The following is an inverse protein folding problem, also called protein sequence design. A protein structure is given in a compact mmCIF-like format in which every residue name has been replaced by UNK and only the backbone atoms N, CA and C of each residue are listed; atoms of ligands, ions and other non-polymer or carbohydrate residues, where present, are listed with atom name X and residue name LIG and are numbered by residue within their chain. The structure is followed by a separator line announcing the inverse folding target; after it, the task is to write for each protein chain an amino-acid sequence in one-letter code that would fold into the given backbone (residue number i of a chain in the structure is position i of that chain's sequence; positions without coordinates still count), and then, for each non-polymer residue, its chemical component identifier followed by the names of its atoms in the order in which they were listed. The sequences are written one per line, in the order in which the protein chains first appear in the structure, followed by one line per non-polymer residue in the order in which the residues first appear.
data_IF_636897190508
#
_entry.id   IF_636897190508
#
_cell.length_a   1.000
_cell.length_b   1.000
_cell.length_c   1.000
_cell.angle_alpha   90.00
_cell.angle_beta   90.00
_cell.angle_gamma   90.00
#
_symmetry.space_group_name_H-M   'P 1'
#
loop_
_entity.id
_entity.type
_entity.pdbx_description
1 polymer ?
#
# COMPACT_ATOMS: atom_id res chain seq x y z
N UNK A 1 -45.80 -12.90 -7.70
CA UNK A 1 -45.34 -14.34 -6.33
C UNK A 1 -44.47 -15.06 -7.90
N UNK A 2 -45.15 -16.25 -8.98
CA UNK A 2 -44.49 -16.98 -9.44
C UNK A 2 -42.97 -16.53 -10.33
N UNK A 3 -43.23 -15.30 -11.03
CA UNK A 3 -42.61 -14.97 -11.77
C UNK A 3 -41.54 -14.07 -10.88
N UNK A 4 -41.42 -13.40 -9.78
CA UNK A 4 -40.62 -12.60 -8.72
C UNK A 4 -40.10 -14.00 -8.06
N UNK A 5 -40.51 -15.30 -7.70
CA UNK A 5 -39.98 -16.33 -7.59
C UNK A 5 -38.65 -17.02 -8.22
N UNK A 6 -39.28 -16.91 -9.41
CA UNK A 6 -38.64 -17.64 -10.70
C UNK A 6 -36.77 -16.53 -10.89
N UNK A 7 -37.72 -15.31 -10.74
CA UNK A 7 -36.39 -14.37 -11.03
C UNK A 7 -35.28 -14.38 -10.01
N UNK A 8 -36.12 -14.20 -8.64
CA UNK A 8 -34.99 -14.10 -7.41
C UNK A 8 -34.03 -15.79 -7.12
N UNK A 9 -35.02 -16.59 -7.53
CA UNK A 9 -34.33 -18.09 -8.24
C UNK A 9 -32.97 -18.07 -8.57
N UNK A 10 -33.08 -18.09 -9.81
CA UNK A 10 -32.75 -17.53 -10.85
C UNK A 10 -30.76 -16.65 -10.46
N UNK A 11 -31.45 -15.61 -9.92
CA UNK A 11 -30.33 -14.77 -9.41
C UNK A 11 -29.61 -14.93 -8.60
N UNK A 12 -30.18 -15.69 -7.55
CA UNK A 12 -29.26 -16.28 -6.24
C UNK A 12 -28.51 -17.85 -6.75
N UNK A 13 -28.86 -18.67 -8.13
CA UNK A 13 -28.14 -19.73 -8.47
C UNK A 13 -27.00 -19.05 -9.32
N UNK A 14 -27.38 -17.98 -10.05
CA UNK A 14 -25.55 -17.38 -10.71
C UNK A 14 -25.13 -16.46 -9.64
N UNK A 15 -25.60 -15.84 -8.82
CA UNK A 15 -25.01 -15.38 -7.12
C UNK A 15 -23.69 -16.41 -6.96
N UNK A 16 -24.94 -17.23 -6.60
CA UNK A 16 -23.69 -19.01 -6.17
C UNK A 16 -22.91 -19.41 -6.72
N UNK A 17 -23.30 -19.89 -8.43
CA UNK A 17 -22.48 -19.89 -10.01
C UNK A 17 -20.78 -19.06 -9.49
N UNK A 18 -20.71 -18.07 -9.83
CA UNK A 18 -20.17 -16.69 -9.12
C UNK A 18 -19.08 -16.32 -8.53
N UNK A 19 -19.80 -16.47 -7.13
CA UNK A 19 -18.84 -17.22 -6.17
C UNK A 19 -18.41 -18.23 -5.77
N UNK A 20 -19.02 -19.32 -6.50
CA UNK A 20 -18.43 -20.65 -6.30
C UNK A 20 -16.60 -20.28 -7.82
N UNK A 21 -17.07 -19.84 -8.57
CA UNK A 21 -15.91 -19.12 -9.45
C UNK A 21 -14.99 -18.48 -8.71
N UNK A 22 -15.28 -17.68 -8.41
CA UNK A 22 -14.33 -16.10 -7.39
C UNK A 22 -13.47 -17.40 -6.34
N UNK A 23 -14.10 -17.87 -5.43
CA UNK A 23 -13.64 -18.69 -4.61
C UNK A 23 -12.79 -19.55 -5.16
N UNK A 24 -12.67 -20.27 -6.18
CA UNK A 24 -11.96 -20.75 -6.77
C UNK A 24 -10.86 -20.40 -7.46
N UNK A 25 -11.18 -19.50 -8.44
CA UNK A 25 -9.80 -18.88 -8.64
C UNK A 25 -8.89 -17.92 -7.84
N UNK A 26 -9.20 -17.49 -6.29
CA UNK A 26 -8.55 -16.71 -5.59
C UNK A 26 -7.71 -17.48 -5.23
N UNK A 27 -8.71 -19.19 -4.47
CA UNK A 27 -7.68 -20.27 -3.65
C UNK A 27 -6.28 -20.92 -4.74
N UNK A 28 -6.74 -21.03 -6.28
CA UNK A 28 -5.72 -21.23 -7.01
C UNK A 28 -5.07 -20.09 -7.18
N UNK A 29 -5.09 -18.88 -6.81
CA UNK A 29 -4.18 -17.83 -7.12
C UNK A 29 -2.98 -17.66 -5.80
N UNK A 30 -3.96 -17.58 -4.84
CA UNK A 30 -3.12 -17.75 -3.34
C UNK A 30 -2.17 -18.86 -3.19
N UNK A 31 -2.99 -20.13 -3.61
CA UNK A 31 -1.87 -21.54 -4.02
C UNK A 31 -0.42 -21.15 -4.35
N UNK A 32 -1.02 -20.54 -5.81
CA UNK A 32 0.43 -20.43 -6.68
C UNK A 32 1.10 -19.48 -6.01
N UNK A 33 0.55 -18.44 -5.49
CA UNK A 33 1.51 -17.07 -4.88
C UNK A 33 2.45 -17.76 -3.68
N UNK A 34 1.91 -18.76 -2.78
CA UNK A 34 2.61 -19.01 -2.17
C UNK A 34 3.95 -19.93 -2.51
N UNK A 35 3.63 -20.66 -3.37
CA UNK A 35 4.71 -21.68 -4.00
C UNK A 35 5.48 -20.50 -4.15
N UNK A 36 5.22 -19.88 -5.55
CA UNK A 36 6.07 -18.74 -5.89
C UNK A 36 6.84 -18.10 -4.55
N UNK A 37 6.26 -17.47 -3.20
CA UNK A 37 7.14 -17.11 -2.18
C UNK A 37 8.21 -18.06 -1.74
N UNK A 38 7.72 -19.14 -1.64
CA UNK A 38 8.57 -20.22 -0.99
C UNK A 38 9.38 -20.38 -1.64
N UNK A 39 9.67 -20.63 -2.89
CA UNK A 39 10.72 -20.90 -4.11
C UNK A 39 11.49 -19.54 -3.94
N UNK A 40 11.39 -18.48 -3.76
CA UNK A 40 11.80 -17.23 -3.49
C UNK A 40 12.59 -17.25 -2.11
N UNK A 41 12.15 -17.89 -1.46
CA UNK A 41 12.51 -17.63 0.33
C UNK A 41 13.86 -18.78 0.46
N UNK A 42 13.35 -19.92 -0.18
CA UNK A 42 14.32 -21.27 -0.18
C UNK A 42 15.96 -20.85 -1.14
N UNK A 43 15.44 -20.12 -2.54
CA UNK A 43 16.61 -19.63 -3.03
C UNK A 43 17.58 -18.68 -2.50
N UNK A 44 16.36 -17.39 -1.59
CA UNK A 44 17.44 -16.45 -0.96
C UNK A 44 18.36 -17.32 0.26
N UNK A 45 17.33 -18.25 0.94
CA UNK A 45 18.25 -19.24 1.93
C UNK A 45 19.30 -19.98 1.59
N UNK A 46 19.21 -20.35 0.63
CA UNK A 46 20.89 -21.25 0.00
C UNK A 46 21.78 -20.18 -0.41
N UNK A 47 22.36 -19.60 -0.59
CA UNK A 47 22.65 -17.89 -0.84
C UNK A 47 23.18 -17.98 0.51
N UNK A 48 22.63 -18.08 1.92
CA UNK A 48 22.80 -17.46 3.18
C UNK A 48 23.32 -18.80 3.63
N UNK A 49 23.23 -20.19 3.34
CA UNK A 49 23.34 -21.30 4.32
C UNK A 49 24.57 -21.53 5.39
N UNK A 50 25.71 -20.62 4.98
CA UNK A 50 26.14 -21.00 6.45
C UNK A 50 26.60 -19.17 7.13
N UNK A 51 25.61 -18.62 6.75
CA UNK A 51 25.67 -16.55 7.23
C UNK A 51 24.38 -16.23 7.63
N UNK A 52 23.43 -17.09 8.41
CA UNK A 52 21.75 -17.09 8.59
C UNK A 52 21.83 -15.44 9.36
N UNK A 53 22.83 -15.40 10.55
CA UNK A 53 22.96 -14.40 11.07
C UNK A 53 22.84 -13.19 10.25
N UNK A 54 23.67 -12.95 8.96
CA UNK A 54 24.05 -11.76 8.00
C UNK A 54 22.51 -11.52 7.75
N UNK A 55 21.83 -12.64 6.90
CA UNK A 55 19.95 -12.76 6.54
C UNK A 55 19.52 -12.07 7.79
N UNK A 56 19.54 -12.29 8.66
CA UNK A 56 18.46 -11.66 10.08
C UNK A 56 18.88 -10.73 10.11
N UNK A 57 19.97 -10.01 10.43
CA UNK A 57 19.85 -8.30 10.65
C UNK A 57 19.76 -7.80 9.42
N UNK A 58 19.81 -8.01 8.11
CA UNK A 58 20.10 -7.63 6.80
C UNK A 58 18.24 -7.38 7.00
N UNK A 59 17.57 -8.42 7.28
CA UNK A 59 15.83 -8.95 7.44
C UNK A 59 15.14 -7.65 8.39
N UNK A 60 15.95 -8.08 9.43
CA UNK A 60 15.69 -7.16 10.19
C UNK A 60 15.77 -5.45 10.58
N UNK A 61 16.93 -5.07 9.83
CA UNK A 61 17.07 -3.42 9.56
C UNK A 61 16.69 -3.12 8.00
N UNK A 62 16.96 -4.00 7.03
CA UNK A 62 16.15 -3.32 5.65
C UNK A 62 14.44 -3.17 5.38
N UNK A 63 13.89 -4.46 6.00
CA UNK A 63 12.64 -4.50 5.93
C UNK A 63 11.41 -3.53 6.29
N UNK A 64 12.03 -2.94 7.59
CA UNK A 64 11.29 -1.58 8.34
C UNK A 64 12.31 -0.40 7.77
N UNK A 65 13.51 -0.24 7.38
CA UNK A 65 13.80 0.82 6.81
C UNK A 65 13.02 0.83 5.06
N UNK A 66 12.95 -0.01 4.35
CA UNK A 66 12.02 -0.12 3.29
C UNK A 66 10.81 0.48 3.88
N UNK A 67 9.50 -0.65 4.44
CA UNK A 67 8.52 0.06 4.66
C UNK A 67 8.49 1.39 4.91
N UNK A 68 9.21 1.74 5.71
CA UNK A 68 9.26 3.47 6.25
C UNK A 68 9.41 4.27 5.01
N UNK A 69 10.67 3.87 4.64
CA UNK A 69 11.08 4.84 3.05
C UNK A 69 10.01 5.28 2.12
N UNK A 70 8.80 3.83 1.38
CA UNK A 70 7.98 4.01 0.98
C UNK A 70 6.90 4.63 1.58
N UNK A 71 6.45 4.17 2.34
CA UNK A 71 5.41 5.48 3.31
C UNK A 71 5.30 6.03 3.29
N UNK A 72 6.66 6.96 3.58
CA UNK A 72 7.14 8.26 3.98
C UNK A 72 7.54 9.03 2.43
N UNK A 73 7.55 8.36 1.30
CA UNK A 73 8.20 8.75 0.21
C UNK A 73 6.58 8.49 -0.69
N UNK A 74 5.69 8.15 -0.25
CA UNK A 74 4.32 8.20 -1.07
C UNK A 74 3.84 9.33 -0.27
N UNK A 75 3.79 9.36 1.17
CA UNK A 75 3.12 10.72 1.73
C UNK A 75 3.73 11.95 1.40
N UNK A 76 5.18 12.03 1.11
CA UNK A 76 6.17 12.88 0.40
C UNK A 76 6.10 13.36 -0.54
N UNK A 77 5.21 12.65 -1.59
CA UNK A 77 5.25 12.54 -3.34
C UNK A 77 3.36 13.61 -2.67
N UNK A 78 2.80 13.14 -1.98
CA UNK A 78 1.24 13.34 -1.61
C UNK A 78 1.09 15.35 -1.40
N UNK A 79 2.47 15.57 -0.38
CA UNK A 79 2.30 16.66 -0.07
C UNK A 79 3.50 17.71 -0.68
N UNK A 80 4.40 17.58 -1.21
CA UNK A 80 4.95 17.91 -2.48
C UNK A 80 4.01 18.53 -3.65
N UNK A 81 3.30 17.03 -4.05
CA UNK A 81 2.37 17.39 -5.48
C UNK A 81 1.01 18.28 -5.29
N UNK A 82 0.48 17.91 -4.16
CA UNK A 82 -1.09 18.02 -3.37
C UNK A 82 -2.07 17.15 -4.41
N UNK A 83 -1.30 16.09 -5.27
CA UNK A 83 -2.68 15.15 -5.25
C UNK A 83 -1.52 13.75 -5.22
N UNK A 84 -2.83 12.88 -5.37
CA UNK A 84 -4.07 12.72 -5.77
C UNK A 84 -5.00 13.27 -4.58
N UNK A 85 -6.09 14.04 -5.63
CA UNK A 85 -7.24 14.82 -4.77
C UNK A 85 -8.30 13.84 -3.61
N UNK A 86 -8.14 12.34 -4.22
CA UNK A 86 -8.55 11.48 -2.97
C UNK A 86 -7.93 12.00 -1.20
N UNK A 87 -6.95 11.86 -1.69
CA UNK A 87 -5.81 11.93 0.05
C UNK A 87 -5.97 13.18 0.33
N UNK A 88 -5.39 14.12 -0.69
CA UNK A 88 -5.43 15.74 -0.43
C UNK A 88 -6.50 16.30 0.01
N UNK A 89 -7.78 16.01 -0.28
CA UNK A 89 -8.90 16.79 0.58
C UNK A 89 -9.44 16.52 2.02
N UNK A 90 -8.32 15.52 2.41
CA UNK A 90 -8.59 15.20 3.93
C UNK A 90 -7.29 15.92 5.04
N UNK A 91 -6.54 16.57 4.39
CA UNK A 91 -5.70 17.32 5.09
C UNK A 91 -6.40 18.11 6.15
N UNK A 92 -5.84 18.16 7.61
CA UNK A 92 -6.25 19.00 8.15
C UNK A 92 -6.15 20.44 8.59
N UNK A 93 -4.81 20.33 8.05
CA UNK A 93 -3.84 21.88 8.26
C UNK A 93 -3.82 21.93 6.39
N UNK A 94 -5.00 22.89 6.54
CA UNK A 94 -4.19 23.27 4.36
C UNK A 94 -3.23 24.77 4.84
N UNK A 95 -2.28 23.99 4.19
CA UNK A 95 -1.22 25.72 3.73
C UNK A 95 -0.14 25.56 5.17
N UNK A 96 -0.19 25.11 6.30
CA UNK A 96 0.97 25.40 7.33
C UNK A 96 1.98 24.80 7.43
N UNK A 97 1.90 23.59 6.31
CA UNK A 97 3.46 22.64 5.94
C UNK A 97 3.49 22.45 4.62
N UNK A 98 2.92 23.94 3.73
CA UNK A 98 3.25 24.23 2.52
C UNK A 98 5.04 25.18 2.69
N UNK A 99 5.83 24.36 2.02
CA UNK A 99 7.15 25.33 1.57
C UNK A 99 6.99 27.20 1.57
N UNK A 100 7.05 28.16 2.60
CA UNK A 100 7.20 29.06 2.36
C UNK A 100 7.51 29.68 1.36
N UNK A 101 6.77 31.04 0.83
CA UNK A 101 6.86 31.97 -0.61
C UNK A 101 8.39 32.71 0.03
N UNK A 102 9.61 33.38 -0.90
CA UNK A 102 10.58 33.63 -0.49
C UNK A 102 10.24 34.59 0.04
N UNK A 103 9.36 35.87 -0.23
CA UNK A 103 8.71 36.75 0.61
C UNK A 103 8.42 36.55 1.36
N UNK A 104 7.72 35.82 2.05
CA UNK A 104 7.11 35.47 3.42
C UNK A 104 9.06 35.05 4.57
N UNK A 105 9.53 34.31 3.52
CA UNK A 105 10.71 34.08 4.19
C UNK A 105 11.50 35.65 4.52
N UNK A 106 11.55 36.26 4.08
CA UNK A 106 12.52 37.65 4.20
C UNK A 106 11.64 38.16 4.46
N UNK A 107 10.17 38.62 4.95
CA UNK A 107 9.88 39.13 6.19
C UNK A 107 10.47 39.14 7.47
N UNK A 108 10.16 37.44 7.48
CA UNK A 108 10.09 36.84 8.84
C UNK A 108 11.55 36.96 9.40
N UNK A 109 12.59 37.04 8.32
CA UNK A 109 14.12 37.30 8.69
C UNK A 109 14.56 38.90 8.94
N UNK A 110 13.74 39.86 8.30
CA UNK A 110 13.40 41.14 8.74
C UNK A 110 12.77 41.55 9.86
N UNK A 111 11.54 40.83 10.31
CA UNK A 111 11.26 40.86 11.46
C UNK A 111 12.03 40.14 12.88
N UNK A 112 12.74 39.17 12.11
CA UNK A 112 13.81 38.34 13.52
C UNK A 112 15.05 39.01 13.88
N UNK A 113 14.77 40.25 13.18
CA UNK A 113 16.20 41.56 12.94
C UNK A 113 16.15 42.34 13.60
N UNK A 114 14.80 42.58 13.84
CA UNK A 114 14.09 43.75 14.73
C UNK A 114 13.99 43.48 16.09
#
# INVERSE_FOLDING_TARGET
MRRTAFILGSGLLLLVAFWNSVTWHLQRFWGASGCFWQAQWERLLSIFEEKEWILFILGTTQVPIFVFWSCSGLLLVVDTTGKPNFISRYRIQVGKNNPAGQTQLHQEMEFSRE
#
